data_IF_576504868152
#
_entry.id   IF_576504868152
#
_cell.length_a   1.000
_cell.length_b   1.000
_cell.length_c   1.000
_cell.angle_alpha   90.00
_cell.angle_beta   90.00
_cell.angle_gamma   90.00
#
_symmetry.space_group_name_H-M   'P 1'
#
loop_
_entity.id
_entity.type
_entity.pdbx_description
1 polymer ?
#
# COMPACT_ATOMS: atom_id res chain seq x y z
N UNK A 1 -4.11 -22.66 21.15
CA UNK A 1 -4.62 -21.15 20.70
C UNK A 1 -3.52 -20.22 19.81
N UNK A 2 -3.16 -20.63 19.07
CA UNK A 2 -2.05 -20.09 18.15
C UNK A 2 -2.83 -18.07 18.20
N UNK A 3 -1.81 -17.64 18.81
CA UNK A 3 -1.83 -15.92 18.34
C UNK A 3 -1.43 -15.74 17.34
N UNK A 4 -2.04 -15.42 16.14
CA UNK A 4 -2.01 -15.11 14.71
C UNK A 4 -1.43 -13.73 14.90
N UNK A 5 -0.33 -13.44 14.39
CA UNK A 5 -0.18 -12.18 15.47
C UNK A 5 0.18 -11.38 14.33
N UNK A 6 -0.63 -9.91 14.31
CA UNK A 6 -0.22 -8.93 13.45
C UNK A 6 1.34 -8.13 13.77
N UNK A 7 1.98 -8.08 13.11
CA UNK A 7 3.59 -7.82 13.15
C UNK A 7 3.59 -6.47 12.61
N UNK A 8 4.40 -5.26 13.84
CA UNK A 8 4.95 -3.96 13.04
C UNK A 8 6.27 -4.30 12.25
N UNK A 9 5.84 -3.89 10.94
CA UNK A 9 7.28 -3.70 10.36
C UNK A 9 7.87 -2.54 10.57
N UNK A 10 9.03 -2.37 10.50
CA UNK A 10 10.19 -1.58 11.03
C UNK A 10 11.12 -1.14 10.55
N UNK A 11 11.56 -2.34 9.24
CA UNK A 11 12.88 -1.74 8.31
C UNK A 11 12.66 -0.13 7.19
N UNK A 12 13.23 1.06 7.72
CA UNK A 12 12.78 1.75 7.53
C UNK A 12 13.54 1.97 5.47
N UNK A 13 13.82 0.97 5.25
CA UNK A 13 14.46 0.85 3.46
C UNK A 13 12.61 -0.36 2.79
N UNK A 14 12.47 -0.86 3.67
CA UNK A 14 11.34 -2.02 2.80
C UNK A 14 10.25 -0.70 2.25
N UNK A 15 10.53 -1.57 1.26
CA UNK A 15 9.39 -0.91 0.02
C UNK A 15 8.08 -1.60 0.54
N UNK A 16 7.30 -0.61 0.43
CA UNK A 16 5.49 -1.07 0.26
C UNK A 16 4.67 -1.14 -1.20
N UNK A 17 4.64 -2.03 -1.76
CA UNK A 17 3.93 -2.50 -3.06
C UNK A 17 2.68 -1.78 -2.79
N UNK A 18 1.90 -0.38 -4.01
CA UNK A 18 0.59 -0.50 -3.97
C UNK A 18 0.29 -0.37 -5.68
N UNK A 19 -1.18 -0.81 -5.88
CA UNK A 19 -1.15 -1.29 -6.94
C UNK A 19 -2.55 -0.33 -7.10
N UNK A 20 -1.92 0.60 -8.41
CA UNK A 20 -3.48 1.72 -8.74
C UNK A 20 -4.22 1.32 -9.62
N UNK A 21 -5.41 1.39 -9.31
CA UNK A 21 -6.61 1.39 -10.70
C UNK A 21 -6.40 2.26 -11.66
N UNK A 22 -7.13 1.87 -12.82
CA UNK A 22 -6.63 2.74 -14.41
C UNK A 22 -7.69 3.95 -14.03
N UNK A 23 -8.70 3.89 -13.43
CA UNK A 23 -9.90 4.90 -12.71
C UNK A 23 -8.96 6.29 -11.92
N UNK A 24 -8.30 5.66 -11.35
CA UNK A 24 -7.39 6.64 -10.79
C UNK A 24 -5.97 7.15 -11.09
N UNK A 25 -5.49 6.87 -12.56
CA UNK A 25 -4.41 7.35 -12.71
C UNK A 25 -4.48 7.89 -14.50
N UNK A 26 -4.17 8.99 -14.52
CA UNK A 26 -4.37 9.79 -15.82
C UNK A 26 -3.20 10.73 -16.01
N UNK A 27 -2.86 10.95 -17.62
CA UNK A 27 -1.98 11.93 -17.47
C UNK A 27 0.10 11.94 -16.43
N UNK A 28 -0.23 10.90 -16.10
CA UNK A 28 1.03 10.39 -15.34
C UNK A 28 0.53 11.10 -13.90
N UNK A 29 -0.79 11.09 -13.36
CA UNK A 29 -0.85 11.56 -12.16
C UNK A 29 -1.29 10.52 -11.34
N UNK A 30 -1.48 9.97 -10.40
CA UNK A 30 -2.57 9.38 -9.41
C UNK A 30 -3.35 10.10 -8.82
N UNK A 31 -4.43 9.85 -8.70
CA UNK A 31 -5.74 10.26 -7.70
C UNK A 31 -4.93 9.87 -6.10
N UNK A 32 -5.02 10.37 -5.37
CA UNK A 32 -5.09 10.47 -3.61
C UNK A 32 -5.66 9.59 -3.15
N UNK A 33 -6.91 9.30 -3.44
CA UNK A 33 -7.91 8.04 -3.05
C UNK A 33 -7.40 6.66 -2.98
N UNK A 34 -6.27 6.46 -4.18
CA UNK A 34 -5.57 5.39 -4.19
C UNK A 34 -4.63 5.06 -2.74
N UNK A 35 -4.49 5.96 -2.33
CA UNK A 35 -3.52 6.15 -1.16
C UNK A 35 -4.58 6.72 0.48
N UNK A 36 -5.74 6.31 0.20
CA UNK A 36 -6.68 7.08 1.30
C UNK A 36 -7.68 5.97 1.55
N UNK A 37 -7.42 5.09 2.20
CA UNK A 37 -8.33 4.40 2.66
C UNK A 37 -9.59 4.45 3.03
N UNK A 38 -10.93 3.88 2.67
CA UNK A 38 -12.25 4.19 3.53
C UNK A 38 -12.42 3.58 4.52
N UNK A 39 -13.83 3.73 5.14
CA UNK A 39 -14.73 3.11 5.95
C UNK A 39 -14.99 1.84 5.65
N UNK A 40 -15.16 1.23 4.97
CA UNK A 40 -15.52 -0.23 4.13
C UNK A 40 -14.06 -0.84 4.22
N UNK A 41 -12.88 -0.37 3.82
CA UNK A 41 -11.50 -0.79 4.04
C UNK A 41 -11.08 -0.72 5.72
N UNK A 42 -11.85 -0.58 6.98
CA UNK A 42 -11.65 -0.51 7.95
C UNK A 42 -10.40 0.46 8.27
N UNK A 43 -10.02 1.66 7.33
CA UNK A 43 -9.15 2.62 7.64
C UNK A 43 -7.58 2.05 7.34
N UNK A 44 -7.68 0.83 6.74
CA UNK A 44 -6.76 0.07 6.55
C UNK A 44 -5.77 -0.59 5.05
N UNK A 45 -4.95 0.36 4.47
CA UNK A 45 -4.72 0.59 2.98
C UNK A 45 -3.55 -0.44 2.73
N UNK A 46 -4.34 -1.13 2.50
CA UNK A 46 -3.46 -2.57 1.88
C UNK A 46 -2.19 -2.46 0.43
N UNK A 47 -1.21 -2.96 1.37
CA UNK A 47 0.30 -3.11 0.22
C UNK A 47 0.57 -4.31 0.29
N UNK A 48 1.77 -4.53 0.21
CA UNK A 48 2.64 -5.74 -0.40
C UNK A 48 3.59 -5.33 -0.05
N UNK A 49 5.19 -5.94 1.04
CA UNK A 49 5.98 -6.15 1.21
C UNK A 49 7.14 -6.66 0.33
N UNK A 50 7.99 -5.74 0.19
CA UNK A 50 9.26 -6.10 -1.02
C UNK A 50 10.21 -6.84 -0.76
N UNK A 51 9.99 -7.60 0.93
CA UNK A 51 10.99 -8.49 1.06
C UNK A 51 10.54 -9.97 0.84
N UNK A 52 8.85 -10.18 0.99
CA UNK A 52 8.40 -11.29 0.34
C UNK A 52 7.67 -11.12 -1.54
N UNK A 53 7.85 -10.09 -2.03
CA UNK A 53 7.87 -10.31 -3.51
C UNK A 53 8.09 -8.89 -3.74
N UNK A 54 8.69 -8.89 -5.10
CA UNK A 54 9.13 -8.30 -6.30
C UNK A 54 7.86 -7.23 -6.44
N UNK A 55 8.52 -5.75 -7.01
CA UNK A 55 7.06 -4.65 -7.77
C UNK A 55 6.18 -5.91 -9.26
N UNK A 56 6.84 -6.72 -9.72
CA UNK A 56 6.80 -7.76 -11.14
C UNK A 56 5.42 -8.43 -10.28
N UNK A 57 5.68 -9.13 -8.99
CA UNK A 57 5.33 -10.57 -8.52
C UNK A 57 3.71 -9.66 -7.73
N UNK A 58 3.72 -8.72 -7.07
CA UNK A 58 2.80 -7.74 -6.51
C UNK A 58 1.96 -7.52 -7.64
N UNK A 59 2.20 -7.45 -8.90
CA UNK A 59 1.19 -6.52 -9.99
C UNK A 59 0.87 -7.66 -10.44
N UNK A 60 1.61 -9.18 -10.65
CA UNK A 60 0.36 -10.17 -11.44
C UNK A 60 -0.22 -10.88 -10.18
N UNK A 61 0.02 -10.65 -8.42
CA UNK A 61 -0.93 -11.23 -8.11
C UNK A 61 -2.13 -10.08 -7.70
N UNK A 62 -2.21 -9.19 -7.69
CA UNK A 62 -2.98 -8.13 -8.28
C UNK A 62 -4.08 -8.54 -9.35
N UNK A 63 -3.21 -8.70 -10.08
CA UNK A 63 -4.08 -8.69 -11.43
C UNK A 63 -4.66 -10.18 -11.54
N UNK A 64 -3.92 -11.24 -11.63
CA UNK A 64 -4.00 -12.44 -11.78
C UNK A 64 -4.95 -13.51 -10.97
N UNK A 65 -4.64 -12.93 -9.24
CA UNK A 65 -4.83 -13.93 -8.44
C UNK A 65 -5.62 -13.26 -7.51
N UNK A 66 -5.76 -11.82 -7.59
CA UNK A 66 -7.27 -11.20 -7.38
C UNK A 66 -8.26 -10.71 -8.10
N UNK A 67 -8.05 -10.84 -9.43
CA UNK A 67 -8.72 -10.20 -10.49
C UNK A 67 -8.95 -9.37 -10.18
N UNK A 68 -7.95 -8.61 -9.97
CA UNK A 68 -8.53 -6.77 -9.76
C UNK A 68 -7.67 -5.92 -10.81
N UNK A 69 -8.15 -4.92 -11.29
CA UNK A 69 -7.87 -4.25 -12.44
C UNK A 69 -6.20 -3.21 -11.85
N UNK A 70 -5.37 -3.08 -12.51
CA UNK A 70 -4.12 -1.96 -12.61
C UNK A 70 -3.81 -1.57 -13.29
N UNK A 71 -2.98 -0.68 -13.40
CA UNK A 71 -2.26 0.18 -14.40
C UNK A 71 -0.36 0.19 -13.74
N UNK A 72 -0.26 -0.81 -12.95
CA UNK A 72 0.90 -0.79 -12.55
C UNK A 72 1.23 -0.71 -11.07
N UNK A 73 2.69 -0.93 -10.67
CA UNK A 73 2.77 -1.10 -9.06
C UNK A 73 3.51 0.36 -9.02
N UNK A 74 3.49 0.90 -8.02
CA UNK A 74 4.22 2.06 -7.11
C UNK A 74 4.19 1.51 -5.81
N UNK A 75 5.34 2.31 -5.04
CA UNK A 75 5.79 2.04 -3.68
C UNK A 75 6.29 3.38 -2.85
N UNK A 76 5.60 2.41 -1.42
CA UNK A 76 6.45 3.89 -0.41
C UNK A 76 7.55 3.19 0.47
N UNK A 77 8.40 3.62 1.24
CA UNK A 77 8.84 3.61 1.92
C UNK A 77 8.52 3.28 3.52
N UNK A 78 9.06 2.48 3.96
CA UNK A 78 8.57 2.41 5.60
C UNK A 78 8.75 3.43 6.34
N UNK A 79 9.62 4.17 5.74
CA UNK A 79 10.02 5.75 6.48
C UNK A 79 9.39 6.30 6.08
N UNK A 80 9.05 6.59 4.72
CA UNK A 80 8.54 7.93 4.41
C UNK A 80 6.54 7.56 5.19
N UNK A 81 6.09 6.13 5.00
CA UNK A 81 4.67 6.11 6.23
C UNK A 81 5.20 6.28 7.52
N UNK A 82 6.15 5.77 7.97
CA UNK A 82 6.67 6.49 9.43
C UNK A 82 6.70 8.26 9.56
N UNK A 83 7.11 9.17 8.65
CA UNK A 83 7.18 10.04 8.59
C UNK A 83 6.37 11.16 9.26
N UNK A 84 4.87 10.38 8.28
CA UNK A 84 3.33 10.94 8.56
C UNK A 84 2.58 10.01 9.46
N UNK A 85 3.43 9.75 10.65
CA UNK A 85 3.18 9.53 11.88
C UNK A 85 1.76 7.89 11.88
N UNK A 86 2.14 7.22 10.60
CA UNK A 86 1.46 6.41 10.40
C UNK A 86 2.06 4.55 10.72
N UNK A 87 1.54 3.87 10.73
CA UNK A 87 1.77 2.32 10.96
C UNK A 87 1.90 1.34 9.80
N UNK A 88 3.02 -0.01 9.56
CA UNK A 88 2.63 -0.37 9.01
C UNK A 88 2.37 -2.08 9.51
N UNK A 89 1.78 -2.85 9.32
CA UNK A 89 1.13 -3.91 10.12
C UNK A 89 1.56 -5.48 8.83
N UNK A 90 1.98 -6.23 9.58
CA UNK A 90 2.54 -7.24 8.58
C UNK A 90 1.00 -8.35 8.92
N UNK A 91 0.31 -8.74 7.90
CA UNK A 91 -1.39 -9.50 8.44
C UNK A 91 -1.20 -10.86 7.33
N UNK A 92 0.08 -11.08 6.76
CA UNK A 92 0.49 -11.93 5.86
C UNK A 92 -0.22 -13.11 6.07
N UNK A 93 0.03 -13.80 7.65
CA UNK A 93 -0.73 -14.92 8.49
C UNK A 93 -2.36 -14.60 8.31
N UNK A 94 -3.10 -13.80 8.11
CA UNK A 94 -4.16 -13.67 8.34
C UNK A 94 -5.16 -13.56 6.42
N UNK A 95 -4.89 -13.34 5.59
CA UNK A 95 -4.55 -13.11 4.64
C UNK A 95 -3.88 -14.31 3.45
N UNK A 96 -4.32 -15.34 2.76
CA UNK A 96 -3.78 -15.97 2.45
C UNK A 96 -2.90 -15.30 0.63
N UNK A 97 -1.70 -14.89 1.03
CA UNK A 97 -1.80 -13.28 0.19
C UNK A 97 -0.46 -12.93 0.24
N UNK A 98 0.46 -13.71 -0.39
CA UNK A 98 2.04 -13.48 -0.51
C UNK A 98 2.51 -12.24 0.16
N UNK A 99 3.01 -11.67 1.09
CA UNK A 99 3.58 -10.24 1.53
C UNK A 99 2.79 -9.50 1.53
N UNK A 100 1.54 -9.77 2.41
CA UNK A 100 0.05 -8.58 2.31
C UNK A 100 0.58 -8.01 3.48
N UNK A 101 0.19 -6.32 3.30
CA UNK A 101 0.94 -5.85 4.81
C UNK A 101 -0.41 -4.86 4.29
N UNK A 102 -0.66 -4.00 5.89
CA UNK A 102 -1.68 -2.79 5.60
C UNK A 102 -1.00 -1.90 6.40
N UNK A 103 -1.13 -0.70 5.67
CA UNK A 103 -0.91 0.91 6.49
C UNK A 103 -2.42 1.03 7.03
N UNK A 104 -1.86 1.28 8.72
CA UNK A 104 -3.07 1.80 9.80
C UNK A 104 -3.79 3.10 9.50
N UNK A 105 -4.62 3.89 9.06
CA UNK A 105 -4.84 5.04 8.98
C UNK A 105 -6.04 5.19 10.32
N UNK A 106 -6.51 4.21 11.45
CA UNK A 106 -7.26 4.12 12.70
C UNK A 106 -6.89 5.18 13.50
N UNK A 107 -5.92 5.66 13.72
CA UNK A 107 -5.71 7.20 14.49
C UNK A 107 -6.18 8.41 13.87
N UNK A 108 -6.73 8.76 12.57
CA UNK A 108 -6.65 9.27 11.88
C UNK A 108 -8.54 9.84 11.17
N UNK A 109 -8.62 11.09 11.58
CA UNK A 109 -10.25 11.96 11.37
C UNK A 109 -9.74 11.61 9.86
N UNK A 110 -11.08 11.66 9.23
CA UNK A 110 -11.23 11.42 7.35
C UNK A 110 -10.21 12.79 6.85
N UNK A 111 -10.25 13.83 7.47
CA UNK A 111 -9.82 14.81 6.37
C UNK A 111 -8.19 14.50 6.56
N UNK A 112 -7.90 14.23 8.03
CA UNK A 112 -6.16 14.38 7.63
C UNK A 112 -5.63 12.72 6.88
N UNK A 113 -6.55 11.55 7.11
CA UNK A 113 -6.65 10.88 6.02
C UNK A 113 -6.12 11.15 4.75
N UNK A 114 -7.05 12.10 4.23
CA UNK A 114 -7.04 13.08 3.14
C UNK A 114 -5.50 13.65 2.59
N UNK A 115 -5.05 13.96 3.67
CA UNK A 115 -3.97 15.65 3.92
C UNK A 115 -2.60 14.45 3.61
N UNK A 116 -2.85 13.34 4.56
CA UNK A 116 -1.33 12.21 4.55
C UNK A 116 -1.75 11.43 3.00
N UNK A 117 -2.86 11.16 2.51
CA UNK A 117 -2.80 10.50 1.15
C UNK A 117 -1.89 11.29 0.10
N UNK A 118 -2.59 12.86 0.19
CA UNK A 118 -1.40 13.70 -0.99
C UNK A 118 -0.30 13.28 -0.81
N UNK A 119 0.52 13.37 0.79
CA UNK A 119 1.74 13.30 0.72
C UNK A 119 2.25 11.71 0.08
N UNK A 120 1.59 10.53 0.72
CA UNK A 120 1.86 9.73 0.35
C UNK A 120 2.11 8.89 -1.84
N UNK A 121 1.28 9.95 -2.11
CA UNK A 121 0.87 10.42 -3.19
C UNK A 121 1.76 10.65 -3.86
N UNK A 122 2.37 11.93 -3.41
CA UNK A 122 4.06 12.61 -4.02
C UNK A 122 5.31 11.56 -3.50
N UNK A 123 5.19 10.95 -2.44
CA UNK A 123 6.44 10.11 -2.44
C UNK A 123 6.43 8.45 -3.11
N UNK A 124 5.10 8.47 -3.90
CA UNK A 124 5.26 7.30 -5.20
C UNK A 124 5.41 7.93 -5.80
N UNK A 125 4.88 9.05 -6.29
CA UNK A 125 5.17 9.82 -7.79
C UNK A 125 6.41 10.10 -8.25
N UNK A 126 7.41 10.53 -6.92
CA UNK A 126 8.86 10.72 -6.78
C UNK A 126 9.49 9.59 -7.01
N UNK A 127 9.23 8.42 -6.58
CA UNK A 127 10.07 7.14 -6.82
C UNK A 127 9.85 6.63 -8.15
N UNK A 128 8.29 7.10 -9.00
CA UNK A 128 8.22 6.26 -10.34
C UNK A 128 7.62 5.49 -10.28
N UNK A 129 7.09 5.14 -11.30
CA UNK A 129 6.15 3.06 -11.49
C UNK A 129 7.04 1.59 -11.02
N UNK A 130 7.17 1.15 -10.46
CA UNK A 130 8.26 0.37 -9.75
C UNK A 130 7.92 -1.02 -11.00
N UNK A 131 6.52 -0.99 -11.74
CA UNK A 131 6.34 -1.93 -12.60
C UNK A 131 5.17 -1.91 -13.53
N UNK A 132 5.31 -1.29 -14.59
CA UNK A 132 4.24 -1.38 -15.93
C UNK A 132 4.07 -2.62 -16.68
N UNK A 133 3.31 -3.16 -17.25
CA UNK A 133 2.85 -4.24 -18.02
C UNK A 133 3.36 -4.07 -19.82
#
# INVERSE_FOLDING_TARGET
>A
MDANEETLISDPNEILYRQIHPNHYSYGQIASICFCPNSQDNNKLSVRQSKHVSSKEAFEIHKNILNLKTVGTWGLSVEEVSREALKVIDDSDHVSNKGHAYINFNSLTKNESKKIAQKLVKYAMNRGNLYEE
#
